data_IF_316819204678
#
_entry.id   IF_316819204678
#
_cell.length_a   1.000
_cell.length_b   1.000
_cell.length_c   1.000
_cell.angle_alpha   90.00
_cell.angle_beta   90.00
_cell.angle_gamma   90.00
#
_symmetry.space_group_name_H-M   'P 1'
#
loop_
_entity.id
_entity.type
_entity.pdbx_description
1 polymer ?
#
# COMPACT_ATOMS: atom_id res chain seq x y z
N UNK A 1 -60.37 67.39 18.86
CA UNK A 1 -60.10 66.55 20.38
C UNK A 1 -59.24 65.07 19.66
N UNK A 2 -58.56 64.90 20.40
CA UNK A 2 -57.60 63.48 20.23
C UNK A 2 -58.49 62.30 19.49
N UNK A 3 -57.57 61.07 19.00
CA UNK A 3 -56.90 60.22 19.01
C UNK A 3 -56.63 59.57 17.23
N UNK A 4 -55.72 59.31 16.75
CA UNK A 4 -54.25 58.70 16.92
C UNK A 4 -54.88 57.36 16.88
N UNK A 5 -53.99 55.87 16.28
CA UNK A 5 -53.55 54.66 16.26
C UNK A 5 -54.00 53.90 14.96
N UNK A 6 -52.78 53.89 14.46
CA UNK A 6 -51.48 53.02 14.13
C UNK A 6 -51.41 51.79 13.81
N UNK A 7 -50.77 51.24 12.80
CA UNK A 7 -51.04 50.12 12.14
C UNK A 7 -49.67 48.88 12.98
N UNK A 8 -49.94 47.56 12.44
CA UNK A 8 -48.89 46.24 12.49
C UNK A 8 -49.61 45.40 11.59
N UNK A 9 -48.86 44.52 10.71
CA UNK A 9 -47.57 44.57 10.66
C UNK A 9 -47.15 43.06 10.83
N UNK A 10 -47.37 42.44 9.71
CA UNK A 10 -47.45 40.57 9.67
C UNK A 10 -45.45 40.44 9.40
N UNK A 11 -45.20 40.27 10.87
CA UNK A 11 -43.72 39.39 10.67
C UNK A 11 -43.19 38.10 10.76
N UNK A 12 -43.51 37.72 9.56
CA UNK A 12 -42.78 36.37 9.45
C UNK A 12 -41.00 36.13 9.96
N UNK A 13 -41.29 35.40 10.87
CA UNK A 13 -39.95 34.94 11.26
C UNK A 13 -39.27 33.70 11.07
N UNK A 14 -38.33 34.02 10.24
CA UNK A 14 -37.81 32.74 9.82
C UNK A 14 -36.41 32.49 10.69
N UNK A 15 -36.58 31.28 11.58
CA UNK A 15 -35.85 30.70 12.67
C UNK A 15 -34.68 30.40 11.57
N UNK A 16 -33.69 31.19 12.02
CA UNK A 16 -32.47 30.68 11.59
C UNK A 16 -31.52 29.19 12.03
N UNK A 17 -31.68 28.36 11.37
CA UNK A 17 -30.95 27.47 11.92
C UNK A 17 -29.99 27.68 12.02
N UNK A 18 -29.03 27.51 12.96
CA UNK A 18 -27.29 27.65 13.50
C UNK A 18 -26.75 26.46 12.44
N UNK A 19 -26.22 27.26 12.08
CA UNK A 19 -24.86 26.24 10.81
C UNK A 19 -23.98 25.49 11.66
N UNK A 20 -23.51 24.72 11.56
CA UNK A 20 -22.54 23.93 12.07
C UNK A 20 -20.93 24.16 11.61
N UNK A 21 -20.85 25.22 12.76
CA UNK A 21 -19.44 26.12 12.36
C UNK A 21 -18.12 25.09 13.36
N UNK A 22 -18.34 23.89 12.20
CA UNK A 22 -16.55 23.36 12.73
C UNK A 22 -16.27 22.72 11.71
N UNK A 23 -15.23 23.97 10.81
CA UNK A 23 -14.65 22.51 10.18
C UNK A 23 -13.38 21.58 10.79
N UNK A 24 -13.57 20.24 10.41
CA UNK A 24 -12.90 19.47 10.68
C UNK A 24 -11.48 19.66 10.89
N UNK A 25 -11.48 19.94 11.81
CA UNK A 25 -9.53 20.27 12.48
C UNK A 25 -8.92 18.88 11.71
N UNK A 26 -7.74 18.94 10.80
CA UNK A 26 -6.97 17.71 10.32
C UNK A 26 -6.79 17.13 11.13
N UNK A 27 -6.74 16.28 11.74
CA UNK A 27 -6.15 15.65 13.06
C UNK A 27 -4.49 15.12 12.40
N UNK A 28 -4.19 16.04 13.36
CA UNK A 28 -2.01 16.11 13.25
C UNK A 28 -1.94 14.43 13.09
N UNK A 29 -0.69 13.67 12.51
CA UNK A 29 -0.49 12.42 12.37
C UNK A 29 -0.37 11.79 13.78
N UNK A 30 -0.80 10.71 14.15
CA UNK A 30 -0.26 9.79 15.42
C UNK A 30 0.97 10.19 15.58
N UNK A 31 1.62 10.79 16.98
CA UNK A 31 2.59 10.35 16.87
C UNK A 31 3.79 9.79 16.55
N UNK A 32 2.70 8.31 16.42
CA UNK A 32 3.39 7.16 16.40
C UNK A 32 3.94 6.77 14.75
N UNK A 33 3.14 7.11 13.76
CA UNK A 33 3.40 7.19 12.36
C UNK A 33 4.53 8.16 11.80
N UNK A 34 5.26 8.66 12.74
CA UNK A 34 5.97 10.31 12.35
C UNK A 34 7.62 9.19 12.62
N UNK A 35 8.20 9.48 11.68
CA UNK A 35 9.62 9.20 11.71
C UNK A 35 10.34 10.24 11.49
N UNK A 36 11.10 10.53 12.78
CA UNK A 36 12.29 11.92 12.88
C UNK A 36 13.77 11.33 13.18
N UNK A 37 14.31 11.60 12.21
CA UNK A 37 16.22 11.15 12.29
C UNK A 37 16.93 12.70 12.89
N UNK A 38 16.25 12.57 13.94
CA UNK A 38 17.01 14.12 15.00
C UNK A 38 16.12 15.21 15.23
N UNK A 39 16.66 16.23 14.98
CA UNK A 39 16.26 17.66 15.05
C UNK A 39 15.48 18.14 13.42
N UNK A 40 14.40 18.35 13.38
CA UNK A 40 14.15 18.04 11.87
C UNK A 40 14.72 19.15 11.28
N UNK A 41 15.63 18.78 10.19
CA UNK A 41 16.13 20.34 9.16
C UNK A 41 15.42 21.06 8.60
N UNK A 42 15.59 21.81 7.52
CA UNK A 42 14.54 22.41 6.38
C UNK A 42 14.91 22.70 5.22
N UNK A 43 15.38 21.17 4.74
CA UNK A 43 15.92 21.02 3.72
C UNK A 43 14.91 21.23 2.40
N UNK A 44 14.97 22.05 1.93
CA UNK A 44 14.77 22.19 0.45
C UNK A 44 14.58 21.24 -0.85
N UNK A 45 15.48 20.76 -0.90
CA UNK A 45 15.80 19.46 -1.46
C UNK A 45 16.60 18.07 -0.66
N UNK A 46 15.60 16.96 -0.64
CA UNK A 46 15.88 15.53 -0.19
C UNK A 46 16.21 14.80 -1.22
N UNK A 47 17.55 14.50 -1.33
CA UNK A 47 18.07 13.09 -2.24
C UNK A 47 17.89 11.65 -2.04
N UNK A 48 17.27 11.06 -2.82
CA UNK A 48 16.65 9.65 -2.79
C UNK A 48 17.29 8.72 -3.37
N UNK A 49 18.31 7.99 -2.60
CA UNK A 49 19.28 7.06 -2.70
C UNK A 49 18.32 5.77 -4.09
N UNK A 50 19.01 4.92 -4.54
CA UNK A 50 18.11 3.64 -4.92
C UNK A 50 17.22 3.25 -4.05
N UNK A 51 16.02 3.04 -4.58
CA UNK A 51 15.01 2.53 -3.68
C UNK A 51 14.45 0.89 -4.60
N UNK A 52 14.51 -0.72 -3.25
CA UNK A 52 14.07 -1.60 -3.75
C UNK A 52 12.33 -1.49 -3.79
N UNK A 53 11.90 -1.07 -4.71
CA UNK A 53 10.93 -0.93 -5.19
C UNK A 53 9.93 -0.33 -4.27
N UNK A 54 8.70 0.46 -5.35
CA UNK A 54 7.63 0.48 -5.04
C UNK A 54 7.24 2.03 -3.28
N UNK A 55 7.76 2.02 -2.34
CA UNK A 55 7.95 2.59 -1.43
C UNK A 55 7.85 4.29 -1.01
N UNK A 56 8.83 4.18 -1.75
CA UNK A 56 8.34 5.93 -2.02
C UNK A 56 7.84 6.79 -3.31
N UNK A 57 6.87 7.48 -3.09
CA UNK A 57 6.17 7.96 -3.98
C UNK A 57 6.64 9.42 -4.41
N UNK A 58 7.32 9.07 -5.00
CA UNK A 58 8.28 9.98 -5.35
C UNK A 58 8.18 11.61 -6.41
N UNK A 59 6.95 11.40 -7.15
CA UNK A 59 5.82 12.45 -7.31
C UNK A 59 5.12 12.41 -6.50
N UNK A 60 4.97 14.21 -6.42
CA UNK A 60 3.55 14.58 -5.74
C UNK A 60 2.12 14.25 -6.32
N UNK A 61 1.84 12.64 -5.90
CA UNK A 61 1.00 11.78 -6.53
C UNK A 61 -0.31 11.99 -4.79
N UNK A 62 -1.44 12.39 -4.87
CA UNK A 62 -2.45 12.21 -4.03
C UNK A 62 -3.26 11.29 -4.27
N UNK A 63 -3.80 10.74 -3.38
CA UNK A 63 -5.07 9.60 -3.20
C UNK A 63 -6.53 10.53 -2.91
N UNK A 64 -7.49 9.87 -3.43
CA UNK A 64 -8.38 10.86 -2.35
C UNK A 64 -8.55 10.80 -0.90
N UNK A 65 -8.03 9.58 -0.29
CA UNK A 65 -7.99 9.81 1.09
C UNK A 65 -6.75 8.96 1.36
N UNK A 66 -6.18 9.12 2.62
CA UNK A 66 -4.81 8.48 3.07
C UNK A 66 -5.05 7.54 4.30
N UNK A 67 -5.02 7.00 4.44
CA UNK A 67 -4.97 6.44 5.87
C UNK A 67 -3.23 5.64 6.43
N UNK A 68 -3.08 6.48 7.65
CA UNK A 68 -1.85 6.29 8.74
C UNK A 68 -1.68 5.09 8.94
N UNK A 69 0.02 4.87 9.27
CA UNK A 69 0.10 3.13 10.09
C UNK A 69 -1.14 3.02 11.09
N UNK A 70 -1.29 3.66 11.32
CA UNK A 70 -2.55 2.70 12.42
C UNK A 70 -4.02 2.29 12.03
N UNK A 71 -4.16 2.46 9.96
CA UNK A 71 -5.22 2.64 10.02
C UNK A 71 -6.12 3.59 9.65
N UNK A 72 -5.73 5.04 10.17
CA UNK A 72 -6.62 5.88 10.12
C UNK A 72 -6.89 6.37 9.67
N UNK A 73 -8.14 6.78 8.60
CA UNK A 73 -8.03 7.73 7.61
C UNK A 73 -8.02 8.83 7.66
N UNK A 74 -7.30 9.76 6.50
CA UNK A 74 -6.62 10.70 7.19
C UNK A 74 -6.92 11.96 5.43
N UNK A 75 -7.38 13.10 5.49
CA UNK A 75 -6.93 14.00 3.92
C UNK A 75 -5.72 13.81 3.26
N UNK A 76 -6.73 13.30 1.97
CA UNK A 76 -5.61 13.44 0.56
C UNK A 76 -6.38 14.62 -0.33
N UNK A 77 -6.98 14.27 -1.57
CA UNK A 77 -7.77 15.20 -2.38
C UNK A 77 -8.75 15.27 -1.81
N UNK A 78 -9.28 14.50 -0.95
CA UNK A 78 -10.54 14.94 -0.23
C UNK A 78 -10.14 15.26 1.20
N UNK A 79 -10.83 16.18 1.89
CA UNK A 79 -10.56 16.86 2.98
C UNK A 79 -11.89 16.88 3.82
N UNK A 80 -12.87 15.71 3.77
CA UNK A 80 -13.95 15.14 4.39
C UNK A 80 -14.39 13.96 3.44
N UNK A 81 -14.98 13.08 4.44
CA UNK A 81 -15.78 12.00 3.52
C UNK A 81 -17.03 12.12 4.42
N UNK A 82 -18.22 10.64 3.98
CA UNK A 82 -19.37 10.19 4.75
C UNK A 82 -19.75 8.95 4.28
N UNK A 83 -20.78 8.69 4.62
CA UNK A 83 -21.07 7.33 4.22
C UNK A 83 -22.69 8.04 4.35
N UNK A 84 -23.63 7.23 3.62
CA UNK A 84 -24.95 7.26 3.97
C UNK A 84 -25.12 5.78 4.63
N UNK A 85 -26.62 5.94 5.38
CA UNK A 85 -27.17 5.18 6.47
C UNK A 85 -26.66 3.34 6.11
N UNK A 86 -26.85 3.27 4.47
CA UNK A 86 -26.76 1.96 4.26
C UNK A 86 -25.08 1.10 4.64
N UNK A 87 -23.59 2.34 4.46
CA UNK A 87 -22.71 2.16 4.23
C UNK A 87 -22.00 1.69 2.81
N UNK A 88 -23.67 2.07 1.27
CA UNK A 88 -22.78 1.93 0.06
C UNK A 88 -21.97 2.65 -0.42
N UNK A 89 -23.13 4.08 0.19
CA UNK A 89 -22.54 5.33 -0.43
C UNK A 89 -21.59 6.12 -0.02
N UNK A 90 -20.54 6.38 -0.58
CA UNK A 90 -19.85 7.09 0.06
C UNK A 90 -19.62 8.60 -0.85
N UNK A 91 -19.96 9.77 -0.15
CA UNK A 91 -19.40 11.14 -0.08
C UNK A 91 -18.07 11.59 -0.41
N UNK A 92 -17.30 11.76 -1.29
CA UNK A 92 -16.24 12.31 -0.70
C UNK A 92 -15.96 13.84 -1.25
N UNK A 93 -15.52 14.82 -0.43
CA UNK A 93 -15.18 16.51 -0.65
C UNK A 93 -14.14 16.91 -0.56
N UNK A 94 -13.57 17.41 -1.98
CA UNK A 94 -12.47 17.60 -2.48
C UNK A 94 -12.21 19.28 -1.92
N UNK A 95 -10.86 19.51 -1.62
CA UNK A 95 -10.26 20.90 -1.42
C UNK A 95 -10.95 21.63 -2.22
N UNK A 96 -10.85 22.83 -2.00
CA UNK A 96 -11.19 24.12 -2.59
C UNK A 96 -9.53 24.71 -3.58
N UNK A 97 -10.02 25.05 -4.59
CA UNK A 97 -8.76 25.06 -5.50
C UNK A 97 -7.97 24.06 -6.39
N UNK A 98 -8.94 22.71 -5.95
CA UNK A 98 -7.79 21.13 -6.37
C UNK A 98 -8.45 21.06 -7.50
N UNK A 99 -8.48 19.87 -7.76
CA UNK A 99 -9.11 19.15 -9.37
C UNK A 99 -10.25 18.55 -9.10
N UNK A 100 -11.29 19.25 -9.65
CA UNK A 100 -12.66 18.96 -9.90
C UNK A 100 -12.95 17.40 -9.87
N UNK A 101 -14.58 17.45 -9.58
CA UNK A 101 -14.49 15.73 -9.31
C UNK A 101 -15.37 14.95 -10.37
N UNK A 102 -15.47 15.97 -11.10
CA UNK A 102 -15.54 15.82 -13.26
C UNK A 102 -14.33 15.03 -14.04
N UNK A 103 -13.53 16.41 -13.22
CA UNK A 103 -12.18 16.06 -13.76
C UNK A 103 -10.88 14.52 -13.36
N UNK A 104 -11.57 14.61 -12.20
CA UNK A 104 -10.63 13.40 -11.44
C UNK A 104 -11.88 11.88 -12.14
N UNK A 105 -13.30 12.08 -11.71
CA UNK A 105 -13.70 10.50 -12.63
C UNK A 105 -13.44 10.50 -13.94
N UNK A 106 -13.16 11.64 -14.73
CA UNK A 106 -13.02 11.49 -16.11
C UNK A 106 -11.53 10.64 -16.25
N UNK A 107 -10.45 11.30 -15.47
CA UNK A 107 -9.06 10.72 -15.66
C UNK A 107 -9.06 9.04 -15.19
N UNK A 108 -9.63 8.61 -13.83
CA UNK A 108 -10.02 7.46 -13.78
C UNK A 108 -10.48 6.73 -15.11
N UNK A 109 -11.50 6.95 -15.26
CA UNK A 109 -11.75 5.69 -16.19
C UNK A 109 -11.01 5.91 -17.50
N UNK A 110 -10.09 7.24 -18.02
CA UNK A 110 -9.19 6.53 -18.86
C UNK A 110 -8.25 6.01 -18.91
N UNK A 111 -7.97 5.87 -17.19
CA UNK A 111 -6.95 5.00 -16.85
C UNK A 111 -7.17 2.97 -16.70
N UNK A 112 -6.68 2.55 -17.46
CA UNK A 112 -7.22 0.87 -17.65
C UNK A 112 -6.90 0.30 -15.89
N UNK A 113 -5.60 0.70 -15.76
CA UNK A 113 -5.29 0.54 -13.99
C UNK A 113 -6.09 0.44 -13.35
N UNK A 114 -6.38 1.96 -13.16
CA UNK A 114 -7.57 2.72 -12.12
C UNK A 114 -8.87 1.70 -11.92
N UNK A 115 -9.66 1.63 -13.50
CA UNK A 115 -10.60 1.28 -13.83
C UNK A 115 -10.60 -0.46 -12.99
N UNK A 116 -9.59 -1.17 -13.56
CA UNK A 116 -9.44 -2.39 -12.97
C UNK A 116 -9.22 -2.46 -11.00
N UNK A 117 -8.63 -1.55 -10.71
CA UNK A 117 -8.41 -1.55 -9.27
C UNK A 117 -10.15 -1.08 -8.65
N UNK A 118 -10.61 0.14 -9.02
CA UNK A 118 -12.00 -0.04 -8.54
C UNK A 118 -12.69 -1.26 -8.87
N UNK A 119 -12.71 -1.53 -9.52
CA UNK A 119 -13.83 -2.88 -10.23
C UNK A 119 -13.36 -3.92 -9.47
N UNK A 120 -11.87 -4.44 -8.65
CA UNK A 120 -11.53 -5.15 -7.96
C UNK A 120 -12.41 -4.81 -6.27
N UNK A 121 -12.01 -3.29 -6.15
CA UNK A 121 -12.89 -2.81 -4.66
C UNK A 121 -14.20 -3.33 -4.85
N UNK A 122 -14.86 -3.27 -5.45
CA UNK A 122 -16.12 -3.45 -5.74
C UNK A 122 -16.79 -2.26 -6.13
N UNK A 123 -16.77 -0.80 -6.53
CA UNK A 123 -17.34 0.20 -6.78
C UNK A 123 -17.66 -0.17 -8.56
N UNK A 124 -19.28 0.16 -7.81
CA UNK A 124 -20.57 0.28 -9.06
C UNK A 124 -20.36 1.58 -9.85
N UNK A 125 -20.63 2.53 -9.05
CA UNK A 125 -20.28 3.84 -10.14
C UNK A 125 -19.50 4.79 -9.03
N UNK A 126 -19.53 5.72 -10.02
CA UNK A 126 -18.65 7.05 -9.74
C UNK A 126 -19.45 8.55 -9.67
N UNK A 127 -20.10 9.12 -9.15
CA UNK A 127 -21.17 10.74 -9.91
C UNK A 127 -20.20 11.52 -9.27
N UNK A 128 -20.01 12.71 -9.98
CA UNK A 128 -19.84 13.80 -9.62
C UNK A 128 -21.14 14.79 -9.31
N UNK A 129 -21.49 15.36 -7.56
CA UNK A 129 -22.60 15.57 -7.58
C UNK A 129 -22.24 17.14 -7.77
N UNK A 130 -21.16 17.97 -7.96
CA UNK A 130 -20.94 18.93 -8.07
C UNK A 130 -19.48 18.97 -8.41
N UNK A 131 -18.81 20.97 -8.15
CA UNK A 131 -17.34 20.77 -8.32
C UNK A 131 -16.56 19.75 -7.64
N UNK A 132 -16.84 19.85 -6.24
CA UNK A 132 -15.85 19.22 -4.55
C UNK A 132 -16.87 18.07 -4.20
N UNK A 133 -18.40 17.90 -4.72
CA UNK A 133 -18.61 16.40 -4.02
C UNK A 133 -18.47 15.18 -5.07
N UNK A 134 -17.82 14.12 -4.55
CA UNK A 134 -17.91 13.05 -5.28
C UNK A 134 -18.62 11.66 -4.96
N UNK A 135 -19.82 11.54 -5.03
CA UNK A 135 -20.19 10.12 -4.59
C UNK A 135 -19.71 8.70 -5.39
N UNK A 136 -19.30 7.81 -4.62
CA UNK A 136 -18.96 6.44 -5.18
C UNK A 136 -20.04 5.40 -4.40
N UNK A 137 -20.51 4.52 -5.45
CA UNK A 137 -21.10 3.66 -4.64
C UNK A 137 -20.52 2.77 -4.84
N UNK A 138 -20.52 1.29 -3.64
CA UNK A 138 -20.13 0.09 -3.29
C UNK A 138 -21.28 -0.99 -3.78
N UNK A 139 -20.74 -1.59 -4.37
CA UNK A 139 -21.61 -3.41 -4.35
C UNK A 139 -21.65 -3.84 -3.06
N UNK A 140 -21.31 -3.67 -2.12
CA UNK A 140 -21.16 -4.32 -0.75
C UNK A 140 -21.11 -2.99 0.32
N UNK A 141 -22.12 -3.17 1.24
CA UNK A 141 -21.74 -2.10 2.34
C UNK A 141 -20.22 -2.46 2.80
N UNK A 142 -19.63 -0.95 3.46
CA UNK A 142 -18.46 -0.82 4.10
C UNK A 142 -19.42 0.18 5.45
N UNK A 143 -19.26 -0.48 6.52
CA UNK A 143 -18.97 -0.02 7.83
C UNK A 143 -17.86 1.06 8.32
N UNK A 144 -16.40 1.00 7.33
CA UNK A 144 -15.46 2.09 7.50
C UNK A 144 -14.96 2.52 6.13
N UNK A 145 -14.43 3.51 6.35
CA UNK A 145 -13.80 4.09 4.91
C UNK A 145 -13.08 2.98 4.11
N UNK A 146 -13.54 2.99 2.60
CA UNK A 146 -13.54 2.19 1.66
C UNK A 146 -11.60 2.33 1.85
N UNK A 147 -10.48 1.38 1.99
CA UNK A 147 -8.89 1.43 1.92
C UNK A 147 -8.64 1.45 0.11
N UNK A 148 -9.70 1.25 -0.87
CA UNK A 148 -9.51 1.88 -2.06
C UNK A 148 -9.48 3.21 -2.29
N UNK A 149 -9.85 4.14 -1.64
CA UNK A 149 -9.57 5.35 -1.75
C UNK A 149 -8.01 6.08 -1.24
N UNK A 150 -7.42 5.11 -0.76
CA UNK A 150 -6.13 5.04 -0.78
C UNK A 150 -5.35 4.45 -1.98
N UNK A 151 -5.91 3.73 -2.89
CA UNK A 151 -4.93 3.29 -3.46
C UNK A 151 -4.04 3.91 -4.46
N UNK A 152 -3.10 4.22 -4.97
CA UNK A 152 -2.19 4.88 -5.10
C UNK A 152 -2.41 4.91 -7.02
N UNK A 153 -3.57 4.21 -7.68
CA UNK A 153 -4.25 3.97 -9.01
C UNK A 153 -4.66 5.12 -9.04
N UNK A 154 -5.19 5.34 -7.66
CA UNK A 154 -6.22 6.61 -7.63
C UNK A 154 -5.63 7.82 -7.67
N UNK A 155 -4.46 8.37 -7.21
CA UNK A 155 -3.89 9.06 -7.10
C UNK A 155 -3.10 9.82 -8.01
N UNK A 156 -3.96 11.09 -7.87
CA UNK A 156 -2.93 12.38 -9.31
C UNK A 156 -2.31 13.66 -8.88
N UNK A 157 -1.68 13.93 -9.68
CA UNK A 157 -0.37 14.99 -9.33
C UNK A 157 -1.45 16.32 -8.78
N UNK A 158 -0.45 16.65 -7.93
CA UNK A 158 -0.93 18.07 -6.82
C UNK A 158 -0.11 19.24 -7.50
N UNK A 159 -0.94 20.02 -7.96
CA UNK A 159 0.43 20.96 -8.16
C UNK A 159 0.29 22.16 -6.89
N UNK A 160 1.35 21.54 -5.79
CA UNK A 160 1.64 22.66 -4.67
C UNK A 160 3.07 23.38 -5.70
N UNK A 161 2.68 24.63 -5.07
CA UNK A 161 4.12 25.80 -5.08
C UNK A 161 4.66 26.03 -4.32
N UNK A 162 5.30 25.41 -3.36
CA UNK A 162 5.87 25.05 -1.97
C UNK A 162 6.52 23.75 -1.57
N UNK A 163 6.60 22.91 -1.88
CA UNK A 163 7.18 21.96 -1.11
C UNK A 163 8.60 21.12 -1.04
N UNK A 164 8.94 20.78 -0.53
CA UNK A 164 10.21 20.05 -0.67
C UNK A 164 10.81 19.45 -1.93
N UNK A 165 11.53 19.75 -2.71
CA UNK A 165 12.03 19.25 -4.10
C UNK A 165 12.25 17.53 -3.79
N UNK A 166 12.12 16.91 -4.24
CA UNK A 166 12.56 14.89 -3.94
C UNK A 166 13.90 15.13 -5.28
N UNK A 167 15.08 15.60 -4.86
CA UNK A 167 15.79 14.71 -6.39
C UNK A 167 16.55 13.35 -6.00
N UNK A 168 16.25 12.81 -7.28
CA UNK A 168 16.13 11.11 -7.77
C UNK A 168 17.52 11.20 -8.49
N UNK A 169 18.48 10.58 -7.61
CA UNK A 169 19.77 10.09 -7.22
C UNK A 169 19.73 8.06 -8.10
N UNK A 170 19.54 8.27 -9.00
CA UNK A 170 18.93 7.16 -9.88
C UNK A 170 20.38 6.80 -10.01
N UNK A 171 21.21 5.80 -9.79
CA UNK A 171 22.77 4.89 -9.97
C UNK A 171 21.83 3.28 -10.05
N UNK A 172 22.44 3.28 -11.55
CA UNK A 172 22.31 1.83 -12.13
C UNK A 172 23.95 1.25 -12.01
N UNK A 173 23.57 0.33 -10.55
CA UNK A 173 24.28 -0.83 -10.28
C UNK A 173 25.09 -1.11 -9.72
N UNK A 174 25.47 0.27 -8.86
CA UNK A 174 26.87 0.18 -7.69
C UNK A 174 26.12 -0.26 -6.35
N UNK A 175 27.16 -0.55 -5.61
CA UNK A 175 26.50 -1.20 -4.28
C UNK A 175 26.18 0.49 -3.10
N UNK A 176 24.44 0.36 -2.82
CA UNK A 176 24.02 1.58 -2.04
C UNK A 176 24.59 2.19 -1.15
N UNK A 177 25.90 1.82 -0.60
CA UNK A 177 26.68 2.22 0.10
C UNK A 177 27.44 3.66 -0.59
N UNK A 178 27.82 3.54 -1.85
CA UNK A 178 27.90 4.81 -2.52
C UNK A 178 27.06 5.94 -3.11
N UNK A 179 25.69 5.34 -2.74
CA UNK A 179 24.43 6.40 -2.57
C UNK A 179 25.02 7.01 -1.77
N UNK A 180 24.46 7.17 -0.33
CA UNK A 180 25.34 7.10 1.25
C UNK A 180 26.13 8.26 0.90
N UNK A 181 27.38 7.84 0.60
CA UNK A 181 28.74 8.49 0.62
C UNK A 181 28.16 9.78 -0.50
N UNK A 182 28.00 9.50 -1.66
CA UNK A 182 27.53 10.78 -1.99
C UNK A 182 26.41 11.94 -1.89
N UNK A 183 26.22 11.63 -0.52
CA UNK A 183 25.20 12.49 0.20
C UNK A 183 23.74 12.27 -0.16
N UNK A 184 23.30 10.90 -1.12
CA UNK A 184 21.73 10.29 -0.44
C UNK A 184 21.17 10.83 1.34
N UNK A 185 20.01 11.33 1.14
CA UNK A 185 19.63 11.69 2.37
C UNK A 185 18.60 10.72 3.10
N UNK A 186 17.92 9.80 1.88
CA UNK A 186 17.06 8.76 2.56
C UNK A 186 17.60 7.35 1.05
N UNK A 187 17.34 6.34 1.69
CA UNK A 187 17.54 4.91 1.19
C UNK A 187 17.08 4.40 2.41
N UNK A 188 16.18 3.14 1.18
CA UNK A 188 15.78 2.35 2.10
C UNK A 188 15.98 1.15 1.67
N UNK A 189 16.80 0.05 2.70
CA UNK A 189 17.45 -1.48 2.44
C UNK A 189 17.06 -2.36 2.96
N UNK A 190 16.88 -3.68 2.42
CA UNK A 190 17.03 -4.88 3.41
C UNK A 190 18.18 -5.70 3.48
N UNK A 191 19.17 -4.85 3.25
CA UNK A 191 20.80 -5.98 3.13
C UNK A 191 21.44 -4.86 4.71
N UNK A 192 22.04 -5.99 5.18
CA UNK A 192 22.20 -6.04 6.45
C UNK A 192 23.73 -5.43 6.66
N UNK A 193 24.54 -5.33 5.45
CA UNK A 193 25.51 -4.57 5.59
C UNK A 193 25.87 -3.22 4.92
N UNK A 194 25.04 -2.73 4.43
CA UNK A 194 24.47 -1.22 4.54
C UNK A 194 23.85 -0.82 5.68
N UNK A 195 23.13 -1.53 6.24
CA UNK A 195 22.42 -1.18 8.01
C UNK A 195 23.68 -0.76 9.12
N UNK A 196 24.88 -2.42 9.06
CA UNK A 196 25.97 -1.76 9.37
C UNK A 196 26.53 -0.40 9.15
N UNK A 197 26.87 -0.63 7.62
CA UNK A 197 27.24 0.43 6.87
C UNK A 197 27.34 1.83 7.52
N UNK A 198 25.62 1.98 7.72
CA UNK A 198 24.93 2.89 8.05
C UNK A 198 25.01 3.77 9.49
N UNK A 199 24.88 2.39 10.66
CA UNK A 199 25.59 2.23 12.38
C UNK A 199 26.62 3.18 12.12
N UNK A 200 27.58 2.86 11.77
CA UNK A 200 28.81 3.22 11.93
C UNK A 200 29.45 4.41 11.27
N UNK A 201 28.08 5.57 11.04
CA UNK A 201 28.32 6.92 10.43
C UNK A 201 26.86 7.94 11.48
N UNK A 202 27.89 8.74 11.93
CA UNK A 202 27.15 9.81 13.14
C UNK A 202 25.99 10.46 12.17
N UNK A 203 26.03 11.00 11.00
CA UNK A 203 25.42 12.02 10.65
C UNK A 203 23.87 10.89 10.08
N UNK A 204 24.23 9.45 10.09
CA UNK A 204 23.15 9.26 9.28
C UNK A 204 22.03 8.14 10.97
N UNK A 205 20.86 7.96 10.67
CA UNK A 205 20.59 7.40 11.64
C UNK A 205 19.58 6.22 10.51
N UNK A 206 19.07 4.87 11.01
CA UNK A 206 18.42 3.92 10.94
C UNK A 206 17.44 3.41 11.51
N UNK A 207 16.35 3.77 10.85
CA UNK A 207 14.72 3.60 11.34
C UNK A 207 14.32 2.04 10.90
N UNK A 208 14.15 1.43 11.49
CA UNK A 208 13.41 -0.16 11.13
C UNK A 208 11.82 0.31 10.93
N UNK A 209 11.35 0.25 9.58
CA UNK A 209 10.65 -0.32 8.89
C UNK A 209 9.45 -1.09 9.44
N UNK A 210 7.99 -1.28 9.99
CA UNK A 210 7.49 -2.06 10.10
C UNK A 210 7.07 -3.24 9.35
N UNK A 211 6.99 -4.58 10.18
CA UNK A 211 7.02 -5.80 8.87
C UNK A 211 5.94 -5.54 8.00
N UNK A 212 6.09 -5.41 7.00
CA UNK A 212 5.32 -4.70 5.69
C UNK A 212 5.21 -5.40 4.28
N UNK A 213 6.00 -7.01 4.69
CA UNK A 213 5.78 -8.04 3.70
C UNK A 213 5.85 -9.23 4.36
N UNK A 214 4.95 -10.15 3.43
CA UNK A 214 4.57 -11.89 4.00
C UNK A 214 5.14 -12.21 2.41
N UNK A 215 6.19 -13.21 2.78
CA UNK A 215 6.41 -14.60 1.49
C UNK A 215 5.55 -15.63 1.98
N UNK A 216 5.17 -15.96 1.08
CA UNK A 216 4.20 -17.19 0.90
C UNK A 216 4.85 -18.21 -0.24
N UNK A 217 4.70 -19.25 0.61
CA UNK A 217 4.55 -20.66 -0.66
C UNK A 217 3.12 -20.90 -0.79
N UNK A 218 2.58 -20.70 -2.57
CA UNK A 218 1.58 -21.18 -3.01
C UNK A 218 1.57 -22.36 -3.78
N UNK A 219 0.43 -23.37 -3.73
CA UNK A 219 0.99 -24.51 -4.25
C UNK A 219 -0.49 -24.51 -5.02
N UNK A 220 -0.86 -24.79 -6.38
CA UNK A 220 -1.54 -24.94 -7.17
C UNK A 220 -2.35 -26.36 -6.51
N UNK A 221 -3.56 -26.10 -6.80
CA UNK A 221 -4.78 -27.23 -7.12
C UNK A 221 -4.03 -28.81 -7.69
N UNK A 222 -3.77 -29.79 -6.80
CA UNK A 222 -2.82 -31.31 -6.41
C UNK A 222 -2.17 -31.88 -5.76
N UNK A 223 -1.02 -32.52 -6.24
CA UNK A 223 -0.66 -33.59 -4.91
C UNK A 223 0.02 -32.32 -3.94
N UNK A 224 0.16 -32.67 -2.75
CA UNK A 224 0.79 -31.99 -1.82
C UNK A 224 1.82 -31.55 -2.01
N UNK A 225 2.58 -31.28 -1.98
CA UNK A 225 4.72 -31.05 -1.64
C UNK A 225 4.71 -31.89 -0.34
N UNK A 226 5.03 -32.67 -0.30
CA UNK A 226 5.47 -33.96 0.73
C UNK A 226 7.13 -33.17 1.08
N UNK A 227 6.96 -32.02 2.16
CA UNK A 227 8.04 -31.16 2.64
C UNK A 227 7.84 -32.41 3.80
N UNK A 228 9.68 -32.66 3.83
CA UNK A 228 10.17 -33.66 5.15
C UNK A 228 9.64 -33.31 6.47
N UNK A 229 9.00 -31.66 6.72
CA UNK A 229 8.47 -30.79 7.95
C UNK A 229 7.54 -30.50 7.56
N UNK A 230 6.98 -30.53 8.65
CA UNK A 230 5.04 -30.05 8.81
C UNK A 230 5.55 -28.55 7.80
N UNK A 231 4.90 -28.23 6.89
CA UNK A 231 5.13 -26.77 6.02
C UNK A 231 4.57 -26.03 7.28
N UNK A 232 3.76 -26.19 8.12
CA UNK A 232 3.16 -25.21 8.71
C UNK A 232 2.95 -25.02 10.32
N UNK A 233 4.27 -25.57 10.44
CA UNK A 233 4.90 -25.64 11.91
C UNK A 233 5.40 -23.80 12.41
N UNK A 234 5.27 -23.43 13.29
CA UNK A 234 5.65 -22.13 13.90
C UNK A 234 7.66 -22.42 14.00
N UNK A 235 7.94 -23.71 14.32
CA UNK A 235 9.20 -24.11 14.02
C UNK A 235 10.25 -23.70 12.82
N UNK A 236 9.42 -24.31 12.29
CA UNK A 236 10.24 -24.29 10.21
C UNK A 236 9.97 -23.49 9.79
N UNK A 237 8.83 -21.89 9.99
CA UNK A 237 8.91 -20.49 9.66
C UNK A 237 10.29 -20.08 10.44
N UNK A 238 10.13 -20.31 11.68
CA UNK A 238 10.94 -19.33 12.36
C UNK A 238 12.75 -20.33 11.84
N UNK A 239 12.62 -21.45 11.43
CA UNK A 239 14.24 -22.13 11.05
C UNK A 239 14.41 -21.10 9.39
N UNK A 240 13.39 -21.28 9.02
CA UNK A 240 13.48 -19.98 7.37
C UNK A 240 13.82 -18.94 7.85
N UNK A 241 13.22 -18.35 8.58
CA UNK A 241 13.49 -16.69 9.16
C UNK A 241 14.51 -16.77 9.20
N UNK A 242 15.18 -17.49 10.37
CA UNK A 242 17.12 -17.54 10.42
C UNK A 242 18.29 -17.76 9.61
N UNK A 243 17.66 -18.95 8.94
CA UNK A 243 18.73 -19.90 8.02
C UNK A 243 18.86 -19.51 6.83
N UNK A 244 17.51 -18.58 5.99
CA UNK A 244 17.37 -18.57 5.08
C UNK A 244 17.77 -17.52 4.51
N UNK A 245 17.34 -16.44 4.84
CA UNK A 245 16.98 -14.72 4.69
C UNK A 245 17.94 -13.95 5.49
N UNK A 246 19.16 -13.23 4.77
CA UNK A 246 19.99 -12.23 5.21
C UNK A 246 19.58 -11.12 6.02
N UNK A 247 18.06 -10.61 5.56
CA UNK A 247 17.82 -9.75 5.99
C UNK A 247 16.97 -9.63 7.45
N UNK A 248 16.04 -8.50 7.78
CA UNK A 248 15.28 -8.67 9.29
C UNK A 248 14.20 -9.71 9.00
N UNK A 249 13.89 -10.80 8.94
CA UNK A 249 12.77 -11.81 8.65
C UNK A 249 12.34 -12.58 10.43
N UNK A 250 11.18 -12.99 10.18
CA UNK A 250 10.34 -13.54 11.49
C UNK A 250 9.44 -14.34 10.69
N UNK A 251 9.35 -15.04 11.56
CA UNK A 251 7.99 -16.15 10.97
C UNK A 251 6.56 -15.64 10.99
N UNK A 252 6.26 -15.85 10.24
CA UNK A 252 4.93 -15.38 9.60
C UNK A 252 3.39 -15.56 10.73
N UNK A 253 3.25 -14.31 11.05
CA UNK A 253 2.26 -14.40 12.25
C UNK A 253 0.99 -13.58 11.61
N UNK A 254 -0.51 -14.44 12.10
CA UNK A 254 -1.51 -14.20 12.00
C UNK A 254 -2.13 -12.55 12.62
N UNK A 255 -2.68 -12.18 12.12
CA UNK A 255 -4.14 -12.28 11.47
C UNK A 255 -3.65 -12.18 9.70
N UNK A 256 -4.03 -13.18 8.68
CA UNK A 256 -3.76 -13.28 7.48
C UNK A 256 -4.68 -12.53 7.40
N UNK A 257 -4.58 -11.55 6.15
CA UNK A 257 -6.11 -10.82 5.31
C UNK A 257 -6.70 -11.74 4.47
N UNK A 258 -6.10 -12.85 3.88
CA UNK A 258 -6.80 -13.68 2.67
C UNK A 258 -7.45 -15.14 3.84
N UNK A 259 -7.11 -15.34 5.14
CA UNK A 259 -8.13 -16.25 6.28
C UNK A 259 -9.21 -15.67 6.22
N UNK A 260 -9.65 -14.18 5.72
CA UNK A 260 -11.39 -13.72 5.72
C UNK A 260 -11.36 -12.83 4.37
N UNK A 261 -11.49 -13.69 3.44
CA UNK A 261 -11.68 -13.11 2.26
C UNK A 261 -12.57 -12.27 2.17
N UNK A 262 -12.02 -10.89 2.04
CA UNK A 262 -13.33 -10.21 1.14
C UNK A 262 -14.11 -10.99 0.34
N UNK A 263 -15.65 -11.03 -0.17
CA UNK A 263 -16.33 -11.89 -0.97
C UNK A 263 -15.72 -11.14 -2.35
N UNK A 264 -14.54 -12.25 -2.99
CA UNK A 264 -14.24 -11.27 -4.36
C UNK A 264 -15.39 -11.60 -5.37
N UNK A 265 -16.02 -10.30 -6.00
CA UNK A 265 -17.09 -10.59 -7.21
C UNK A 265 -16.29 -11.63 -8.19
N UNK A 266 -16.88 -12.73 -8.38
CA UNK A 266 -16.31 -13.48 -9.27
C UNK A 266 -16.25 -13.09 -10.65
N UNK A 267 -14.84 -12.24 -11.54
CA UNK A 267 -14.65 -12.07 -12.73
C UNK A 267 -14.97 -13.42 -13.00
N UNK A 268 -15.79 -13.94 -14.76
CA UNK A 268 -15.92 -15.02 -14.57
C UNK A 268 -14.15 -15.31 -15.39
N UNK A 269 -13.49 -16.17 -14.72
CA UNK A 269 -11.80 -16.94 -15.38
C UNK A 269 -12.90 -17.25 -16.69
N UNK A 270 -11.88 -16.57 -17.58
CA UNK A 270 -12.13 -17.53 -18.97
C UNK A 270 -11.65 -19.25 -18.41
N UNK A 271 -12.89 -20.40 -18.84
CA UNK A 271 -13.03 -21.76 -18.31
C UNK A 271 -11.37 -22.32 -18.22
N UNK A 272 -11.13 -22.90 -17.85
CA UNK A 272 -9.85 -23.28 -17.25
C UNK A 272 -9.74 -24.80 -18.45
N UNK A 273 -9.50 -24.17 -19.35
CA UNK A 273 -8.38 -24.72 -20.75
C UNK A 273 -6.97 -25.07 -20.24
N UNK A 274 -7.62 -26.68 -19.95
CA UNK A 274 -6.43 -27.95 -19.71
C UNK A 274 -5.00 -27.18 -19.11
N UNK A 275 -5.30 -27.20 -17.26
CA UNK A 275 -4.57 -27.12 -16.50
C UNK A 275 -3.44 -28.44 -16.38
N UNK A 276 -2.61 -28.14 -17.65
CA UNK A 276 -1.04 -28.98 -17.47
C UNK A 276 -0.42 -28.31 -16.73
N UNK A 277 0.09 -29.05 -15.35
CA UNK A 277 1.37 -28.91 -14.63
C UNK A 277 2.44 -29.02 -15.96
N UNK A 278 3.05 -28.43 -16.14
CA UNK A 278 4.69 -28.27 -17.14
C UNK A 278 5.52 -28.18 -16.62
N UNK A 279 5.84 -27.93 -15.37
CA UNK A 279 7.12 -27.84 -14.57
C UNK A 279 6.82 -28.67 -13.21
N UNK A 280 8.05 -29.04 -12.52
CA UNK A 280 8.36 -29.69 -11.24
C UNK A 280 9.07 -28.44 -10.11
N UNK A 281 9.27 -26.89 -11.00
CA UNK A 281 10.03 -26.69 -9.90
C UNK A 281 8.90 -25.45 -9.11
N UNK A 282 9.66 -25.34 -8.06
CA UNK A 282 9.68 -23.93 -7.07
C UNK A 282 9.67 -22.55 -7.86
N UNK A 283 8.95 -21.76 -8.32
CA UNK A 283 9.10 -20.79 -9.26
C UNK A 283 8.75 -19.48 -8.42
N UNK A 284 9.85 -18.44 -8.77
CA UNK A 284 9.85 -17.22 -7.53
C UNK A 284 10.22 -15.81 -8.46
N UNK A 285 9.84 -14.33 -8.14
CA UNK A 285 10.27 -13.72 -9.03
C UNK A 285 11.90 -13.24 -9.18
N UNK A 286 12.35 -13.66 -10.28
CA UNK A 286 13.92 -13.64 -10.77
C UNK A 286 14.81 -12.32 -9.87
N UNK A 287 13.96 -11.34 -10.03
CA UNK A 287 14.80 -9.90 -9.19
C UNK A 287 14.32 -9.76 -7.42
N UNK A 288 13.65 -11.05 -7.19
CA UNK A 288 13.24 -11.06 -5.58
C UNK A 288 14.73 -11.70 -4.71
N UNK A 289 15.51 -11.58 -4.52
CA UNK A 289 16.62 -12.28 -3.47
C UNK A 289 16.10 -12.94 -2.45
N UNK A 290 15.13 -12.53 -1.93
CA UNK A 290 14.26 -13.33 -0.66
C UNK A 290 13.45 -14.00 -0.85
N UNK A 291 12.88 -13.91 -1.87
CA UNK A 291 11.82 -15.17 -2.54
C UNK A 291 12.67 -16.17 -3.06
N UNK A 292 13.86 -16.32 -4.04
CA UNK A 292 15.07 -17.08 -4.32
C UNK A 292 15.57 -17.77 -3.18
N UNK A 293 16.28 -17.26 -2.04
CA UNK A 293 16.69 -17.90 -0.93
C UNK A 293 15.54 -18.60 -0.44
N UNK A 294 15.05 -18.20 -0.05
CA UNK A 294 13.12 -19.27 0.89
C UNK A 294 13.16 -20.44 -0.44
N UNK A 295 12.84 -20.30 -1.36
CA UNK A 295 12.72 -21.41 -2.59
C UNK A 295 13.67 -22.78 -2.74
N UNK A 296 14.98 -21.90 -2.45
CA UNK A 296 16.51 -22.62 -2.71
C UNK A 296 16.20 -23.75 -0.74
N UNK A 297 15.93 -23.06 -0.38
CA UNK A 297 16.02 -23.88 0.85
C UNK A 297 14.90 -25.12 1.29
N UNK A 298 13.79 -24.72 0.48
CA UNK A 298 12.75 -25.26 0.44
C UNK A 298 12.58 -26.37 -0.39
N UNK A 299 13.52 -26.30 -1.60
CA UNK A 299 13.78 -27.64 -2.99
C UNK A 299 15.23 -28.33 -1.50
N UNK A 300 16.23 -28.27 -1.06
CA UNK A 300 17.20 -28.53 -0.11
C UNK A 300 16.53 -29.30 1.17
N UNK A 301 15.29 -28.90 1.37
CA UNK A 301 14.62 -29.69 2.11
C UNK A 301 13.56 -31.14 1.72
N UNK A 302 13.22 -30.71 0.09
CA UNK A 302 12.49 -31.70 -0.50
C UNK A 302 13.42 -32.81 -1.34
N UNK A 303 12.08 -34.33 -1.93
CA UNK A 303 13.22 -34.64 -3.10
C UNK A 303 12.44 -34.43 -4.29
N UNK A 304 13.78 -34.20 -5.12
CA UNK A 304 13.32 -33.91 -6.38
C UNK A 304 12.77 -32.55 -6.77
N UNK A 305 12.38 -31.63 -6.27
CA UNK A 305 12.24 -30.43 -6.76
C UNK A 305 13.37 -29.55 -7.46
N UNK A 306 13.27 -28.99 -8.05
CA UNK A 306 14.45 -27.42 -8.77
C UNK A 306 13.55 -25.83 -8.22
N UNK A 307 14.71 -24.67 -8.39
CA UNK A 307 13.93 -23.80 -8.22
C UNK A 307 14.01 -22.71 -9.47
N UNK A 308 13.18 -22.17 -9.81
CA UNK A 308 12.84 -21.28 -11.29
C UNK A 308 12.90 -20.04 -11.03
N UNK A 309 13.63 -19.15 -10.93
CA UNK A 309 13.50 -17.81 -11.47
C UNK A 309 12.42 -17.45 -12.89
N UNK A 310 11.62 -16.79 -12.55
CA UNK A 310 10.51 -16.21 -13.91
C UNK A 310 10.62 -14.52 -13.67
N UNK A 311 10.86 -14.48 -14.65
CA UNK A 311 10.73 -12.37 -14.92
C UNK A 311 9.03 -12.15 -14.45
N UNK A 312 9.24 -11.01 -14.19
CA UNK A 312 7.86 -10.28 -14.16
C UNK A 312 6.54 -10.76 -14.96
N UNK A 313 7.06 -10.25 -16.35
CA UNK A 313 6.04 -11.04 -17.45
C UNK A 313 5.69 -12.13 -17.30
N UNK A 314 6.70 -13.28 -17.06
CA UNK A 314 5.90 -14.95 -16.87
C UNK A 314 5.69 -15.05 -15.61
N UNK A 315 5.81 -14.72 -14.68
CA UNK A 315 5.38 -15.25 -13.46
C UNK A 315 3.77 -15.27 -13.25
N UNK A 316 3.26 -13.86 -13.33
CA UNK A 316 1.77 -13.42 -13.51
C UNK A 316 0.71 -14.64 -14.04
N UNK A 317 1.52 -14.87 -15.45
CA UNK A 317 0.75 -16.01 -16.00
C UNK A 317 1.06 -17.16 -15.78
N UNK A 318 2.48 -17.55 -15.49
CA UNK A 318 2.56 -18.75 -14.73
C UNK A 318 1.80 -19.12 -13.57
N UNK A 319 1.72 -18.20 -12.48
CA UNK A 319 1.13 -18.65 -11.19
C UNK A 319 -0.51 -18.47 -11.91
N UNK A 320 -0.91 -18.06 -12.37
CA UNK A 320 -2.66 -17.77 -12.65
C UNK A 320 -2.79 -19.14 -13.00
N UNK A 321 -2.32 -19.57 -13.72
CA UNK A 321 -2.21 -21.17 -14.64
C UNK A 321 -1.85 -22.27 -14.11
N UNK A 322 -0.77 -22.40 -12.89
CA UNK A 322 -0.43 -23.23 -11.42
C UNK A 322 0.38 -23.87 -12.76
N UNK A 323 1.20 -23.58 -13.67
CA UNK A 323 2.35 -24.63 -14.87
C UNK A 323 3.58 -25.16 -13.69
N UNK A 324 3.60 -24.50 -12.73
CA UNK A 324 4.67 -25.20 -11.94
C UNK A 324 4.38 -25.86 -10.41
N UNK A 325 4.94 -26.42 -9.85
CA UNK A 325 4.89 -27.45 -8.49
C UNK A 325 4.49 -26.64 -7.13
N UNK A 326 5.14 -25.27 -7.56
CA UNK A 326 4.91 -24.10 -6.17
C UNK A 326 4.89 -22.99 -6.63
N UNK A 327 5.09 -21.82 -6.10
CA UNK A 327 5.30 -20.30 -6.28
C UNK A 327 5.48 -19.84 -5.18
N UNK A 328 7.22 -19.11 -4.51
CA UNK A 328 7.18 -18.56 -3.29
C UNK A 328 7.29 -17.03 -4.05
N UNK A 329 6.48 -16.33 -3.57
CA UNK A 329 5.81 -14.66 -3.82
C UNK A 329 5.71 -14.23 -2.33
N UNK A 330 5.86 -12.57 -2.66
CA UNK A 330 6.13 -11.90 -1.55
C UNK A 330 4.78 -10.95 -1.29
N UNK A 331 3.96 -10.22 -0.65
CA UNK A 331 2.61 -9.87 -0.67
C UNK A 331 2.81 -8.67 0.61
N UNK A 332 2.23 -7.58 0.30
CA UNK A 332 2.10 -6.38 1.56
C UNK A 332 1.06 -7.25 2.58
N UNK A 333 1.84 -6.67 3.71
CA UNK A 333 1.29 -7.49 4.67
C UNK A 333 -0.20 -6.72 5.16
N UNK A 334 -0.28 -5.23 4.66
CA UNK A 334 -1.29 -4.64 4.83
C UNK A 334 -2.18 -4.53 3.32
N UNK A 335 -3.04 -4.63 2.81
CA UNK A 335 -3.50 -4.17 1.32
C UNK A 335 -4.52 -3.49 1.03
N UNK A 336 -4.14 -2.50 0.44
CA UNK A 336 -5.73 -1.82 0.13
C UNK A 336 -6.75 -2.22 -0.96
N UNK A 337 -6.52 -3.28 -2.07
CA UNK A 337 -7.63 -4.02 -2.39
C UNK A 337 -7.63 -5.12 -2.79
N UNK A 338 -7.92 -6.29 -1.40
CA UNK A 338 -7.42 -7.85 -1.32
C UNK A 338 -7.68 -8.70 -3.01
N UNK A 339 -9.03 -8.24 -3.18
CA UNK A 339 -9.53 -8.81 -4.30
C UNK A 339 -8.39 -8.77 -5.46
N UNK A 340 -7.66 -7.43 -5.74
CA UNK A 340 -6.86 -7.64 -6.52
C UNK A 340 -5.97 -8.37 -6.60
N UNK A 341 -5.04 -8.33 -4.84
CA UNK A 341 -3.85 -9.29 -5.06
C UNK A 341 -4.41 -10.84 -4.92
N UNK A 342 -5.90 -11.19 -4.89
CA UNK A 342 -6.12 -12.66 -5.17
C UNK A 342 -6.13 -13.10 -6.16
N UNK A 343 -6.86 -12.07 -7.27
CA UNK A 343 -7.39 -12.24 -8.25
C UNK A 343 -6.15 -13.20 -9.39
N UNK A 344 -4.11 -12.96 -9.18
CA UNK A 344 -3.39 -13.75 -9.73
C UNK A 344 -3.16 -15.05 -9.14
N UNK A 345 -3.83 -15.65 -8.04
CA UNK A 345 -3.59 -16.71 -7.61
C UNK A 345 -4.09 -18.08 -8.20
N UNK A 346 -3.69 -19.06 -8.57
CA UNK A 346 -4.26 -20.16 -8.89
C UNK A 346 -5.97 -20.41 -8.11
N UNK A 347 -6.70 -20.88 -8.54
CA UNK A 347 -8.53 -21.43 -7.80
C UNK A 347 -7.95 -22.59 -7.23
N UNK A 348 -7.94 -22.55 -6.03
CA UNK A 348 -8.01 -23.56 -4.84
C UNK A 348 -6.23 -23.56 -4.41
N UNK A 349 -5.45 -23.23 -4.77
CA UNK A 349 -4.37 -23.03 -4.18
C UNK A 349 -4.02 -23.04 -3.14
N UNK A 350 -3.13 -24.05 -2.25
CA UNK A 350 -2.91 -23.65 -1.02
C UNK A 350 -2.33 -22.69 -0.33
N UNK A 351 -2.63 -21.97 0.48
CA UNK A 351 -1.85 -20.86 0.82
C UNK A 351 -0.91 -21.36 2.30
N UNK A 352 0.50 -21.23 1.88
CA UNK A 352 1.81 -21.16 3.69
C UNK A 352 2.31 -20.24 3.78
N UNK A 353 1.87 -19.47 4.58
CA UNK A 353 2.73 -18.28 5.06
C UNK A 353 4.08 -18.45 5.56
N UNK A 354 5.11 -18.43 4.99
CA UNK A 354 6.34 -18.97 5.41
C UNK A 354 7.06 -17.77 6.71
N UNK A 355 7.25 -16.36 6.07
CA UNK A 355 8.06 -15.28 6.81
C UNK A 355 7.40 -13.86 6.73
N UNK A 356 7.70 -12.84 7.61
CA UNK A 356 7.56 -11.46 7.40
C UNK A 356 9.37 -11.08 7.30
N UNK A 357 8.91 -9.72 6.47
CA UNK A 357 10.29 -9.53 6.40
C UNK A 357 10.01 -7.56 6.59
N UNK A 358 10.77 -6.75 6.63
CA UNK A 358 11.08 -5.72 7.19
C UNK A 358 12.35 -4.79 6.32
N UNK A 359 11.95 -4.15 5.69
CA UNK A 359 13.49 -2.73 5.13
C UNK A 359 13.74 -2.23 6.67
N UNK A 360 14.76 -1.56 6.16
CA UNK A 360 15.28 -0.27 7.18
C UNK A 360 15.58 1.28 6.27
N UNK A 361 15.04 2.15 6.96
CA UNK A 361 15.11 3.19 6.31
C UNK A 361 16.23 3.69 6.94
N UNK A 362 17.35 4.06 5.96
CA UNK A 362 18.37 5.23 6.59
C UNK A 362 18.33 6.23 6.09
N UNK A 363 17.84 7.60 6.56
CA UNK A 363 17.68 8.86 7.19
C UNK A 363 18.79 9.59 7.74
N UNK A 364 19.43 10.69 6.87
CA UNK A 364 20.15 11.47 7.14
C UNK A 364 20.06 12.47 7.84
N UNK A 365 20.61 13.02 8.81
CA UNK A 365 20.13 13.99 9.77
C UNK A 365 19.55 15.23 9.55
N UNK A 366 18.75 15.85 9.91
CA UNK A 366 18.33 17.36 9.17
C UNK A 366 17.78 16.90 8.17
N UNK A 367 16.86 15.92 7.76
CA UNK A 367 15.75 15.83 6.55
C UNK A 367 14.48 15.94 7.59
N UNK A 368 13.80 16.75 7.04
CA UNK A 368 12.44 16.62 7.66
C UNK A 368 11.42 15.32 8.04
N UNK A 369 10.70 15.82 9.14
CA UNK A 369 10.01 14.63 9.42
C UNK A 369 9.48 13.59 8.57
N UNK A 370 9.23 12.51 8.41
CA UNK A 370 8.66 11.35 7.56
C UNK A 370 7.12 10.70 8.14
N UNK A 371 6.28 10.68 7.52
CA UNK A 371 4.97 10.01 7.76
C UNK A 371 5.20 8.66 7.00
N UNK A 372 4.81 7.49 8.16
CA UNK A 372 4.59 6.19 7.40
C UNK A 372 3.18 6.10 7.24
N UNK A 373 2.54 5.12 6.42
CA UNK A 373 1.42 5.26 5.38
C UNK A 373 1.16 3.67 5.89
N UNK A 374 -0.44 3.62 5.85
CA UNK A 374 -0.59 1.71 6.66
C UNK A 374 -0.08 0.72 4.92
N UNK A 375 0.11 1.15 4.19
CA UNK A 375 0.79 0.38 3.54
C UNK A 375 2.23 -0.08 3.42
N UNK A 376 2.62 0.99 4.40
CA UNK A 376 4.11 0.76 4.50
C UNK A 376 4.85 1.28 3.57
N UNK A 377 4.33 2.53 2.92
CA UNK A 377 4.62 3.73 2.34
C UNK A 377 5.19 4.94 2.77
N UNK A 378 6.25 5.56 2.53
CA UNK A 378 7.02 6.60 3.78
C UNK A 378 6.89 7.65 2.67
N UNK A 379 6.48 9.19 3.49
CA UNK A 379 6.51 10.73 2.73
C UNK A 379 6.92 11.11 3.71
N UNK A 380 7.59 12.52 2.97
CA UNK A 380 8.19 13.81 3.34
C UNK A 380 6.42 14.30 4.17
N UNK A 381 6.65 14.85 5.58
CA UNK A 381 5.76 15.65 5.99
C UNK A 381 6.45 16.86 5.19
N UNK A 382 4.60 17.90 4.77
CA UNK A 382 5.06 18.95 4.52
C UNK A 382 5.21 20.11 5.29
N UNK A 383 5.94 20.92 5.92
CA UNK A 383 6.37 22.08 6.54
C UNK A 383 4.21 22.92 6.76
N UNK A 384 4.08 22.55 7.23
CA UNK A 384 2.77 23.75 7.70
C UNK A 384 2.54 25.05 7.85
#
# INVERSE_FOLDING_TARGET
>A
MLALGAATGSGCGRASAPLPTTSPMVPAPAEACVLTAGEPGGLDTVSVGPLPFEGLLLRRLESPIRFDCLGQPRPGLATAWSSDSSGRSWTLVLAAGGVAAADLVSEWRARGATLSALQWAGVESMVPLDRRRLVVTLRRPSATVPTIFADPSLAVPTLGDGGVVLDLVSHRGDDPRDALDRGADLLQTDDPGVVEYAASRPDLLTVELPWSRIYLLLVPDGDPIELSIEADSAAFRAALARDAVRGAARAAEPPFWWEHPPACGSTPSPAAAGRQRVGGAIAYPLRDRTARELAERIVALSDGMTTKGLEEADLAPALHAGSERAYVISLARRVLVPCRELSGWPTGAIIVPLIDTRSSLIVRRGVPALTLEWDGSVRLEERR
#
